data_IF_297448632059
#
_entry.id   IF_297448632059
#
_cell.length_a   1.000
_cell.length_b   1.000
_cell.length_c   1.000
_cell.angle_alpha   90.00
_cell.angle_beta   90.00
_cell.angle_gamma   90.00
#
_symmetry.space_group_name_H-M   'P 1'
#
loop_
_entity.id
_entity.type
_entity.pdbx_description
1 polymer ?
#
# COMPACT_ATOMS: atom_id res chain seq x y z
N UNK A 1 -4.84 -4.38 17.09
CA UNK A 1 -6.03 -4.34 16.71
C UNK A 1 -6.24 -5.22 15.54
N UNK A 2 -7.43 -6.08 15.85
CA UNK A 2 -7.94 -6.86 14.55
C UNK A 2 -8.34 -6.25 13.65
N UNK A 3 -8.06 -6.69 12.61
CA UNK A 3 -8.88 -6.12 11.54
C UNK A 3 -9.09 -7.22 9.60
N UNK A 4 -9.94 -7.10 8.89
CA UNK A 4 -9.67 -7.34 7.37
C UNK A 4 -9.84 -5.89 6.79
N UNK A 5 -8.07 -6.65 6.05
CA UNK A 5 -7.05 -5.34 5.48
C UNK A 5 -7.28 -5.79 3.86
N UNK A 6 -7.73 -4.98 2.64
CA UNK A 6 -7.36 -5.29 1.63
C UNK A 6 -6.33 -3.73 0.89
N UNK A 7 -5.14 -4.34 0.56
CA UNK A 7 -4.31 -3.25 -0.32
C UNK A 7 -5.55 -3.36 -1.83
N UNK A 8 -5.10 -1.98 -2.01
CA UNK A 8 -5.81 -1.01 -2.87
C UNK A 8 -4.92 -0.70 -4.07
N UNK A 9 -3.62 -0.78 -4.15
CA UNK A 9 -2.57 -1.03 -4.65
C UNK A 9 -1.35 -1.93 -4.82
N UNK A 10 -0.90 -2.36 -5.44
CA UNK A 10 0.36 -3.48 -6.50
C UNK A 10 0.90 -2.34 -7.25
N UNK A 11 2.28 -2.65 -6.75
CA UNK A 11 3.46 -2.24 -7.26
C UNK A 11 3.51 -0.59 -7.67
N UNK A 12 2.88 0.29 -6.79
CA UNK A 12 2.45 1.54 -7.21
C UNK A 12 0.97 1.54 -8.14
N UNK A 13 0.85 0.65 -8.97
CA UNK A 13 -0.53 0.41 -9.19
C UNK A 13 -1.55 0.55 -8.54
N UNK A 14 -2.82 1.60 -8.92
CA UNK A 14 -3.71 1.41 -8.35
C UNK A 14 -5.07 0.47 -8.62
N UNK A 15 -5.50 -0.58 -7.87
CA UNK A 15 -6.12 -1.69 -8.01
C UNK A 15 -7.64 -1.23 -8.60
N UNK A 16 -8.34 -1.69 -9.72
CA UNK A 16 -9.76 -1.17 -9.61
C UNK A 16 -10.75 -2.20 -8.97
N UNK A 17 -11.80 -2.01 -8.11
CA UNK A 17 -12.77 -2.67 -7.44
C UNK A 17 -12.82 -4.03 -7.47
N UNK A 18 -12.91 -4.91 -8.62
CA UNK A 18 -12.78 -5.56 -9.48
C UNK A 18 -11.89 -6.60 -9.33
N UNK A 19 -10.63 -6.07 -9.30
CA UNK A 19 -9.73 -7.09 -8.90
C UNK A 19 -8.76 -6.49 -7.70
N UNK A 20 -9.45 -6.28 -6.77
CA UNK A 20 -9.17 -6.29 -5.65
C UNK A 20 -8.53 -7.58 -4.76
N UNK A 21 -7.73 -7.68 -3.95
CA UNK A 21 -7.68 -8.59 -3.59
C UNK A 21 -8.87 -9.75 -2.67
N UNK A 22 -8.80 -10.47 -1.72
CA UNK A 22 -9.32 -11.05 -0.93
C UNK A 22 -8.85 -10.54 -0.02
N UNK A 23 -9.88 -9.34 1.45
CA UNK A 23 -9.59 -9.23 2.38
C UNK A 23 -8.73 -10.35 3.36
N UNK A 24 -7.68 -10.13 3.62
CA UNK A 24 -6.27 -10.34 4.89
C UNK A 24 -6.84 -9.95 6.27
N UNK A 25 -7.09 -11.04 6.97
CA UNK A 25 -7.37 -11.02 8.64
C UNK A 25 -6.02 -10.71 9.49
N UNK A 26 -5.74 -10.58 10.50
CA UNK A 26 -4.79 -10.03 11.19
C UNK A 26 -4.81 -9.82 12.61
N UNK A 27 -4.05 -9.36 13.18
CA UNK A 27 -3.69 -8.67 13.85
C UNK A 27 -2.42 -7.16 13.51
N UNK A 28 -3.23 -6.01 13.34
CA UNK A 28 -3.04 -4.84 13.23
C UNK A 28 -1.95 -3.91 14.20
N UNK A 29 -0.70 -3.93 13.99
CA UNK A 29 0.34 -3.53 14.88
C UNK A 29 0.97 -2.60 14.50
N UNK A 30 1.09 -1.03 14.74
CA UNK A 30 1.96 -0.32 14.81
C UNK A 30 3.51 -0.14 15.79
N UNK A 31 4.24 0.06 15.11
CA UNK A 31 5.81 -0.24 15.97
C UNK A 31 6.64 1.48 15.15
N UNK A 32 7.57 1.98 15.46
CA UNK A 32 8.36 2.56 15.23
C UNK A 32 9.86 1.79 15.08
N UNK A 33 10.50 1.72 13.33
CA UNK A 33 11.89 1.30 13.02
C UNK A 33 12.90 2.50 13.05
N UNK A 34 13.78 1.61 13.19
CA UNK A 34 14.71 2.68 14.15
C UNK A 34 15.55 2.70 12.74
N UNK A 35 16.06 4.33 12.47
CA UNK A 35 16.64 4.93 11.35
C UNK A 35 17.93 4.36 11.61
N UNK A 36 18.69 3.86 12.83
CA UNK A 36 20.07 3.05 12.51
C UNK A 36 20.02 1.91 11.90
N UNK A 37 18.82 1.08 11.52
CA UNK A 37 18.71 -0.08 10.89
C UNK A 37 18.06 -0.16 9.51
N UNK A 38 17.24 0.97 9.50
CA UNK A 38 16.66 0.65 8.53
C UNK A 38 17.61 1.77 7.00
N UNK A 39 16.87 1.54 5.83
CA UNK A 39 17.69 2.13 4.37
C UNK A 39 17.30 3.51 4.61
N UNK A 40 16.73 4.23 4.77
CA UNK A 40 16.11 5.60 4.87
C UNK A 40 16.54 6.53 6.30
N UNK A 41 17.32 5.73 6.85
CA UNK A 41 18.14 6.61 8.23
C UNK A 41 17.16 7.44 8.93
N UNK A 42 16.34 7.22 9.03
CA UNK A 42 15.34 7.59 9.93
C UNK A 42 14.07 6.94 10.67
N UNK A 43 13.58 7.51 11.95
CA UNK A 43 12.34 6.87 12.41
C UNK A 43 11.62 7.05 11.31
N UNK A 44 10.52 5.56 11.69
CA UNK A 44 9.59 5.67 10.84
C UNK A 44 8.57 4.82 11.78
N UNK A 45 7.45 5.42 11.69
CA UNK A 45 5.73 4.48 12.26
C UNK A 45 5.71 3.30 10.71
N UNK A 46 5.85 2.12 11.35
CA UNK A 46 5.50 1.04 10.42
C UNK A 46 4.21 0.25 11.13
N UNK A 47 2.97 0.61 9.93
CA UNK A 47 1.86 -0.46 10.55
C UNK A 47 2.12 -2.04 9.74
N UNK A 48 2.49 -2.60 10.71
CA UNK A 48 2.30 -4.55 9.83
C UNK A 48 0.82 -5.37 10.19
N UNK A 49 0.76 -5.85 9.69
CA UNK A 49 -0.43 -6.75 9.68
C UNK A 49 0.10 -8.23 10.15
N UNK A 50 0.12 -8.64 11.14
CA UNK A 50 0.36 -10.13 11.91
C UNK A 50 -0.81 -11.07 11.55
N UNK A 51 -0.31 -11.93 10.83
CA UNK A 51 -1.21 -13.35 10.58
C UNK A 51 -0.48 -14.61 11.44
N UNK A 52 -1.65 -15.34 11.67
CA UNK A 52 -1.36 -16.42 11.68
C UNK A 52 -1.27 -16.93 10.67
N UNK A 53 -0.22 -18.26 10.97
CA UNK A 53 0.21 -19.20 10.10
C UNK A 53 0.69 -20.36 10.90
N UNK A 54 -0.50 -21.17 10.35
CA UNK A 54 -0.25 -22.85 10.91
C UNK A 54 -0.24 -22.40 12.36
N UNK A 55 0.76 -22.16 13.02
CA UNK A 55 0.36 -22.21 14.80
C UNK A 55 2.02 -20.80 15.07
N UNK A 56 1.78 -19.95 14.72
CA UNK A 56 2.73 -19.01 14.93
C UNK A 56 2.30 -17.45 14.01
N UNK A 57 2.27 -16.96 14.43
CA UNK A 57 2.20 -15.22 14.13
C UNK A 57 3.38 -14.97 13.37
N UNK A 58 2.91 -14.20 12.05
CA UNK A 58 4.05 -13.77 10.96
C UNK A 58 3.64 -12.42 11.06
N UNK A 59 4.72 -11.96 10.05
CA UNK A 59 4.28 -10.74 9.90
C UNK A 59 4.05 -11.04 7.87
N UNK A 60 2.57 -10.51 8.04
CA UNK A 60 2.72 -10.16 6.35
C UNK A 60 2.47 -8.68 5.74
N UNK A 61 1.53 -8.10 5.55
CA UNK A 61 1.51 -6.71 4.65
C UNK A 61 2.44 -6.06 5.96
N UNK A 62 3.32 -5.02 5.28
CA UNK A 62 3.52 -4.25 5.68
C UNK A 62 3.45 -2.32 5.19
N UNK A 63 3.36 -1.32 6.01
CA UNK A 63 3.22 -0.27 5.53
C UNK A 63 4.05 1.14 5.96
N UNK A 64 4.79 1.45 5.60
CA UNK A 64 5.68 2.26 6.11
C UNK A 64 4.99 4.20 5.51
N UNK A 65 5.53 4.77 7.16
CA UNK A 65 4.48 6.05 7.62
C UNK A 65 2.92 6.01 7.09
N UNK A 66 1.97 5.49 7.67
CA UNK A 66 0.47 5.39 7.61
C UNK A 66 0.26 6.37 8.30
N UNK A 67 -0.83 6.92 7.11
CA UNK A 67 -1.31 8.07 7.49
C UNK A 67 -3.02 7.96 7.27
N UNK A 68 -3.82 8.30 8.49
CA UNK A 68 -5.36 7.63 7.74
C UNK A 68 -5.89 9.02 7.40
N UNK A 69 -6.21 8.63 5.68
CA UNK A 69 -6.60 9.36 4.54
C UNK A 69 -7.85 9.93 4.86
N UNK A 70 -8.94 8.65 5.15
CA UNK A 70 -10.61 9.20 5.25
C UNK A 70 -11.34 8.21 6.12
N UNK A 71 -12.14 8.13 6.46
CA UNK A 71 -13.20 6.66 7.31
C UNK A 71 -14.22 6.86 5.65
N UNK A 72 -14.30 5.37 5.35
CA UNK A 72 -15.12 4.99 4.52
C UNK A 72 -16.47 4.02 4.94
N UNK A 73 -17.31 4.50 5.73
CA UNK A 73 -18.88 3.80 6.41
C UNK A 73 -17.69 3.15 7.72
N UNK A 74 -17.65 1.30 7.33
CA UNK A 74 -17.15 0.64 8.28
C UNK A 74 -15.36 0.36 8.19
N UNK A 75 -15.02 1.32 7.17
CA UNK A 75 -13.10 1.01 6.31
C UNK A 75 -12.65 2.47 6.82
N UNK A 76 -11.62 2.29 7.49
CA UNK A 76 -10.78 3.25 7.38
C UNK A 76 -9.46 3.04 6.03
N UNK A 77 -9.43 3.98 5.52
CA UNK A 77 -8.43 4.43 4.45
C UNK A 77 -7.26 5.15 4.95
N UNK A 78 -5.96 4.08 4.44
CA UNK A 78 -4.81 4.47 5.08
C UNK A 78 -3.78 4.51 4.21
N UNK A 79 -2.77 5.60 3.91
CA UNK A 79 -1.99 5.24 2.73
C UNK A 79 -0.29 5.42 3.05
N UNK A 80 0.20 5.09 2.99
CA UNK A 80 1.94 5.00 3.00
C UNK A 80 2.62 4.64 1.81
N UNK A 81 4.00 3.72 2.24
CA UNK A 81 4.85 3.22 0.87
C UNK A 81 5.07 2.13 1.50
N UNK A 82 5.49 1.27 0.61
CA UNK A 82 6.40 0.25 0.62
C UNK A 82 6.87 -0.11 -0.16
N UNK A 83 8.40 -0.61 0.43
CA UNK A 83 9.34 -1.11 -0.35
C UNK A 83 9.37 -2.81 -0.98
N UNK A 84 9.56 -2.30 -2.31
CA UNK A 84 9.78 -4.02 -3.56
C UNK A 84 10.72 -3.91 -4.40
N UNK A 85 11.48 -5.34 -3.91
CA UNK A 85 12.63 -5.44 -5.31
C UNK A 85 11.93 -5.85 -6.45
N UNK A 86 12.92 -5.27 -6.93
CA UNK A 86 12.62 -5.32 -8.73
C UNK A 86 14.26 -5.81 -8.69
N UNK A 87 14.20 -5.56 -10.61
CA UNK A 87 15.49 -5.97 -10.56
C UNK A 87 16.73 -5.16 -10.78
N UNK A 88 16.28 -3.92 -10.90
CA UNK A 88 17.21 -2.78 -10.61
C UNK A 88 17.97 -2.39 -9.24
N UNK A 89 16.88 -3.02 -8.56
CA UNK A 89 17.16 -2.97 -6.28
C UNK A 89 16.40 -3.06 -5.89
N UNK A 90 15.74 -1.89 -4.78
CA UNK A 90 14.81 -1.56 -4.23
C UNK A 90 13.71 -0.34 -4.69
N UNK A 91 12.60 -0.39 -4.81
CA UNK A 91 11.74 0.52 -5.32
C UNK A 91 10.40 0.56 -4.32
N UNK A 92 10.41 1.81 -4.02
CA UNK A 92 9.66 2.38 -2.91
C UNK A 92 8.26 2.56 -3.83
N UNK A 93 7.34 2.43 -3.30
CA UNK A 93 5.82 2.59 -3.90
C UNK A 93 4.87 3.30 -2.77
N UNK A 94 3.93 3.90 -2.94
CA UNK A 94 2.55 4.28 -2.69
C UNK A 94 1.80 3.26 -2.55
N UNK A 95 1.46 3.28 -1.26
CA UNK A 95 0.75 1.58 -1.00
C UNK A 95 -0.92 2.34 -0.28
N UNK A 96 -1.89 2.12 -0.54
CA UNK A 96 -3.07 2.36 0.01
C UNK A 96 -4.07 0.97 0.83
N UNK A 97 -3.82 0.84 1.87
CA UNK A 97 -5.03 0.31 2.65
C UNK A 97 -6.07 0.58 2.95
N UNK A 98 -6.89 -0.46 2.72
CA UNK A 98 -8.76 -0.15 3.48
C UNK A 98 -8.65 -1.51 4.64
N UNK A 99 -8.99 -0.70 5.76
CA UNK A 99 -8.61 -1.21 7.05
C UNK A 99 -9.94 -1.78 7.68
N UNK A 100 -10.77 -2.56 7.91
CA UNK A 100 -12.06 -2.77 8.30
C UNK A 100 -11.58 -3.11 9.90
N UNK A 101 -12.27 -2.89 10.50
CA UNK A 101 -11.67 -3.34 12.78
C UNK A 101 -12.85 -4.68 12.28
N UNK A 102 -12.22 -5.93 13.27
CA UNK A 102 -12.92 -6.67 13.84
C UNK A 102 -13.00 -6.97 14.97
N UNK A 103 -13.92 -7.72 15.65
CA UNK A 103 -13.60 -7.65 17.13
C UNK A 103 -12.80 -8.77 17.86
N UNK A 104 -12.51 -9.85 16.94
CA UNK A 104 -11.28 -11.32 17.21
C UNK A 104 -11.07 -12.09 15.65
N UNK A 105 -10.32 -12.48 15.41
CA UNK A 105 -9.91 -13.25 14.45
C UNK A 105 -11.15 -14.62 14.07
N UNK A 106 -10.83 -14.92 14.59
CA UNK A 106 -12.57 -15.79 14.69
C UNK A 106 -13.99 -15.35 14.23
N UNK A 107 -13.86 -13.98 14.38
CA UNK A 107 -15.23 -12.63 14.22
C UNK A 107 -15.63 -13.68 12.56
N UNK A 108 -16.84 -13.69 12.56
CA UNK A 108 -17.74 -13.82 11.42
C UNK A 108 -16.93 -12.86 10.11
N UNK A 109 -16.81 -13.19 8.86
CA UNK A 109 -16.04 -12.37 7.07
C UNK A 109 -17.44 -11.29 7.42
N UNK A 110 -16.77 -10.52 7.37
CA UNK A 110 -17.56 -8.88 7.00
C UNK A 110 -18.15 -9.22 5.92
N UNK A 111 -19.12 -8.86 5.79
CA UNK A 111 -20.30 -7.98 4.15
C UNK A 111 -19.38 -7.56 3.71
N UNK A 112 -19.17 -7.45 2.08
CA UNK A 112 -18.42 -7.54 0.90
C UNK A 112 -18.64 -5.94 1.18
N UNK A 113 -17.35 -5.07 1.10
CA UNK A 113 -16.79 -3.83 0.72
C UNK A 113 -17.92 -3.06 0.17
N UNK A 114 -19.02 -2.09 -0.07
CA UNK A 114 -19.61 -1.68 -1.14
C UNK A 114 -18.62 -0.20 -1.91
N UNK A 115 -17.93 -0.92 -2.72
CA UNK A 115 -16.85 -0.06 -3.39
C UNK A 115 -17.44 1.47 -4.01
N UNK A 116 -18.31 0.55 -5.05
CA UNK A 116 -19.21 1.11 -5.50
C UNK A 116 -19.76 3.21 -5.57
N UNK A 117 -20.24 2.67 -3.53
CA UNK A 117 -20.86 3.91 -3.34
C UNK A 117 -19.53 4.86 -2.42
N UNK A 118 -18.27 4.07 -2.78
CA UNK A 118 -17.71 5.20 -1.90
C UNK A 118 -16.44 5.67 -2.91
N UNK A 119 -16.06 5.26 -3.96
CA UNK A 119 -15.31 4.98 -5.63
C UNK A 119 -15.08 6.78 -5.97
N UNK A 120 -16.03 7.69 -5.74
CA UNK A 120 -15.99 8.52 -5.69
C UNK A 120 -15.38 9.74 -5.00
N UNK A 121 -15.00 8.76 -3.68
CA UNK A 121 -13.96 9.40 -2.49
C UNK A 121 -12.59 8.83 -2.56
N UNK A 122 -12.93 7.88 -3.21
CA UNK A 122 -10.86 7.37 -3.16
C UNK A 122 -10.38 8.43 -4.16
N UNK A 123 -9.08 8.77 -3.44
CA UNK A 123 -8.32 9.90 -4.44
C UNK A 123 -7.92 9.72 -5.73
N UNK A 124 -8.56 10.72 -6.39
CA UNK A 124 -8.60 10.42 -7.84
C UNK A 124 -7.00 10.38 -8.59
N UNK A 125 -7.18 9.35 -9.25
CA UNK A 125 -6.43 8.83 -10.42
C UNK A 125 -5.06 10.31 -10.21
N UNK A 126 -3.55 9.51 -10.18
CA UNK A 126 -2.90 10.22 -10.60
C UNK A 126 -3.04 10.32 -12.42
N UNK A 127 -3.27 11.92 -12.97
CA UNK A 127 -3.51 11.66 -14.36
C UNK A 127 -3.65 10.63 -15.62
N UNK A 128 -4.33 10.31 -15.90
CA UNK A 128 -3.94 9.07 -17.16
C UNK A 128 -2.58 9.19 -17.47
N UNK A 129 -1.44 8.36 -17.78
CA UNK A 129 -0.16 8.41 -17.86
C UNK A 129 0.05 9.33 -19.27
N UNK A 130 0.15 10.58 -18.98
CA UNK A 130 0.06 11.36 -20.18
C UNK A 130 1.23 11.04 -20.83
N UNK A 131 0.70 10.52 -22.68
CA UNK A 131 1.33 9.96 -23.80
C UNK A 131 2.83 11.18 -23.64
N UNK A 132 2.48 12.51 -23.03
CA UNK A 132 3.33 13.48 -22.73
C UNK A 132 4.96 12.69 -22.04
N UNK A 133 6.02 12.31 -22.85
CA UNK A 133 7.05 11.48 -22.19
C UNK A 133 7.36 12.66 -20.42
N UNK A 134 7.86 11.96 -19.96
CA UNK A 134 7.75 11.92 -18.40
C UNK A 134 9.27 13.29 -18.21
N UNK A 135 9.04 13.99 -16.95
CA UNK A 135 10.20 14.86 -16.65
C UNK A 135 11.38 14.27 -16.48
N UNK A 136 11.32 13.08 -16.50
CA UNK A 136 12.85 12.38 -16.68
C UNK A 136 13.40 12.31 -18.11
N UNK A 137 12.45 11.87 -18.43
CA UNK A 137 12.32 10.74 -20.62
C UNK A 137 12.68 12.57 -21.07
N UNK A 138 12.32 13.98 -20.53
CA UNK A 138 12.33 15.09 -21.02
C UNK A 138 13.39 15.85 -20.84
N UNK A 139 14.08 15.55 -19.73
CA UNK A 139 15.47 16.24 -19.21
C UNK A 139 16.73 15.05 -20.11
N UNK A 140 16.41 13.83 -20.39
CA UNK A 140 17.64 13.11 -21.04
C UNK A 140 17.82 13.33 -22.44
N UNK A 141 16.42 13.52 -23.10
CA UNK A 141 16.29 13.91 -24.52
C UNK A 141 17.06 15.03 -24.49
N UNK A 142 16.93 15.93 -23.70
CA UNK A 142 17.69 17.28 -23.77
C UNK A 142 19.32 17.54 -23.20
N UNK A 143 20.27 16.29 -23.01
CA UNK A 143 20.96 15.81 -22.31
C UNK A 143 21.43 15.37 -23.32
N UNK A 144 20.95 15.02 -24.31
CA UNK A 144 21.15 14.41 -25.72
C UNK A 144 21.94 12.97 -25.33
N UNK A 145 21.52 12.20 -24.49
CA UNK A 145 21.96 11.38 -23.39
C UNK A 145 20.30 9.90 -23.61
N UNK A 146 20.88 8.72 -24.39
CA UNK A 146 19.89 7.62 -24.17
C UNK A 146 19.35 7.49 -22.79
N UNK A 147 18.56 7.83 -22.86
CA UNK A 147 17.74 6.87 -21.08
C UNK A 147 18.61 5.16 -20.83
N UNK A 148 19.52 5.32 -19.51
CA UNK A 148 19.40 4.03 -19.44
C UNK A 148 18.92 2.82 -18.82
N UNK A 149 17.91 2.33 -20.02
CA UNK A 149 16.93 1.41 -19.55
C UNK A 149 16.39 0.90 -20.78
N UNK A 150 17.10 -0.21 -21.08
CA UNK A 150 16.80 -1.57 -21.85
C UNK A 150 17.79 -2.25 -21.52
N UNK A 151 17.40 -2.83 -20.55
CA UNK A 151 17.52 -4.60 -20.97
C UNK A 151 16.09 -5.69 -20.41
#
# INVERSE_FOLDING_TARGET
MFCELIELRRAGLRLAPKDWPAPVRGDLRIAYDDGKTNNSRRNMRVASLWVEWSSQDIPGPRMFEPVLLDVLGDAMLWRGHVCARVEEGIAEYEQMWLIRPIASLDAAPLKKFDAARFTPKLPETLPPRSEAPSVARQWHAEQGREMPFTR
#
